data_IF_376901597170
#
_entry.id   IF_376901597170
#
_cell.length_a   1.000
_cell.length_b   1.000
_cell.length_c   1.000
_cell.angle_alpha   90.00
_cell.angle_beta   90.00
_cell.angle_gamma   90.00
#
_symmetry.space_group_name_H-M   'P 1'
#
loop_
_entity.id
_entity.type
_entity.pdbx_description
1 polymer ?
#
# COMPACT_ATOMS: atom_id res chain seq x y z
N UNK A 1 9.96 11.12 -2.23
CA UNK A 1 9.20 10.55 -1.02
C UNK A 1 7.77 11.26 -0.62
N UNK A 2 7.30 12.59 -0.48
CA UNK A 2 6.23 12.98 -0.54
C UNK A 2 5.39 13.05 -1.51
N UNK A 3 6.10 12.82 -2.43
CA UNK A 3 5.48 12.75 -4.10
C UNK A 3 4.38 11.51 -4.35
N UNK A 4 5.24 10.55 -3.87
CA UNK A 4 3.81 9.25 -3.84
C UNK A 4 2.45 9.32 -2.90
N UNK A 5 3.20 9.64 -1.80
CA UNK A 5 2.14 10.42 -0.81
C UNK A 5 0.68 11.61 -1.64
N UNK A 6 1.66 12.18 -1.89
CA UNK A 6 0.79 13.02 -3.07
C UNK A 6 0.01 12.71 -3.81
N UNK A 7 0.35 12.09 -4.77
CA UNK A 7 -0.39 10.92 -5.41
C UNK A 7 -1.48 10.16 -5.11
N UNK A 8 -1.02 9.11 -3.88
CA UNK A 8 -2.23 8.85 -3.13
C UNK A 8 -3.38 9.08 -2.87
N UNK A 9 -2.99 10.90 -2.14
CA UNK A 9 -4.14 11.61 -1.91
C UNK A 9 -4.48 11.63 -2.91
N UNK A 10 -4.36 12.22 -4.21
CA UNK A 10 -5.27 12.55 -5.39
C UNK A 10 -6.15 11.21 -5.68
N UNK A 11 -5.87 9.99 -5.52
CA UNK A 11 -6.10 8.99 -6.69
C UNK A 11 -7.63 8.46 -4.99
N UNK A 12 -7.24 8.82 -3.88
CA UNK A 12 -8.31 8.41 -2.75
C UNK A 12 -9.50 9.16 -3.31
N UNK A 13 -9.28 9.85 -3.92
CA UNK A 13 -10.80 10.92 -4.23
C UNK A 13 -11.86 9.45 -5.23
N UNK A 14 -11.06 8.53 -5.61
CA UNK A 14 -11.58 7.21 -6.63
C UNK A 14 -12.06 6.30 -5.52
N UNK A 15 -11.68 6.20 -4.25
CA UNK A 15 -11.95 5.16 -3.85
C UNK A 15 -13.44 5.01 -3.51
N UNK A 16 -14.31 3.23 -3.65
CA UNK A 16 -15.32 3.09 -3.08
C UNK A 16 -15.37 2.92 -1.44
N UNK A 17 -16.23 3.93 -1.25
CA UNK A 17 -15.76 3.22 0.89
C UNK A 17 -17.34 4.23 1.51
N UNK A 18 -18.60 3.45 0.47
CA UNK A 18 -19.90 4.23 1.03
C UNK A 18 -20.47 3.81 2.51
N UNK A 19 -19.52 2.83 3.08
CA UNK A 19 -19.63 2.25 4.51
C UNK A 19 -19.12 3.05 5.89
N UNK A 20 -17.77 3.32 5.12
CA UNK A 20 -16.83 4.05 6.23
C UNK A 20 -16.80 5.39 6.23
N UNK A 21 -16.85 6.00 4.68
CA UNK A 21 -16.87 7.08 4.59
C UNK A 21 -14.92 7.42 4.46
N UNK A 22 -14.44 6.77 4.87
CA UNK A 22 -12.71 6.42 4.84
C UNK A 22 -12.35 6.10 3.66
N UNK A 23 -11.79 7.03 2.40
CA UNK A 23 -10.75 7.14 1.60
C UNK A 23 -9.93 6.88 1.74
N UNK A 24 -9.25 5.68 0.96
CA UNK A 24 -7.52 5.35 1.27
C UNK A 24 -7.09 5.70 -0.34
N UNK A 25 -6.13 5.79 -0.42
CA UNK A 25 -5.64 5.85 -2.13
C UNK A 25 -3.88 5.15 -1.84
N UNK A 26 -3.59 4.14 -2.48
CA UNK A 26 -2.04 4.25 -2.66
C UNK A 26 -1.09 4.27 -3.95
N UNK A 27 -0.19 4.48 -4.32
CA UNK A 27 0.55 4.21 -5.93
C UNK A 27 2.16 3.67 -5.15
N UNK A 28 1.80 2.76 -5.89
CA UNK A 28 3.14 2.05 -6.21
C UNK A 28 4.24 1.99 -6.89
N UNK A 29 5.40 2.09 -6.95
CA UNK A 29 6.55 2.77 -8.06
C UNK A 29 7.63 1.23 -8.30
N UNK A 30 7.63 0.65 -9.26
CA UNK A 30 8.49 -0.44 -9.68
C UNK A 30 9.83 0.10 -9.50
N UNK A 31 10.91 -1.22 -9.81
CA UNK A 31 12.32 -0.69 -9.99
C UNK A 31 12.88 -0.28 -10.83
N UNK A 32 12.02 -0.55 -12.35
CA UNK A 32 12.23 0.36 -13.56
C UNK A 32 11.05 1.82 -13.88
N UNK A 33 10.56 2.11 -12.78
CA UNK A 33 9.86 3.47 -12.53
C UNK A 33 8.12 3.51 -12.98
N UNK A 34 8.06 2.34 -13.28
CA UNK A 34 6.20 2.49 -13.57
C UNK A 34 5.69 2.50 -12.48
N UNK A 35 4.23 2.87 -12.26
CA UNK A 35 3.59 3.44 -11.03
C UNK A 35 2.09 2.73 -11.71
N UNK A 36 1.50 2.26 -10.02
CA UNK A 36 0.18 1.41 -10.04
C UNK A 36 -0.29 2.26 -9.51
N UNK A 37 -1.84 2.41 -9.24
CA UNK A 37 -2.53 3.25 -8.51
C UNK A 37 -3.35 1.93 -7.35
N UNK A 38 -4.00 1.92 -6.50
CA UNK A 38 -5.11 1.57 -5.72
C UNK A 38 -5.56 2.42 -5.35
N UNK A 39 -7.09 1.92 -4.47
CA UNK A 39 -7.84 2.47 -3.48
C UNK A 39 -8.68 1.50 -2.62
N UNK A 40 -9.09 1.91 -1.48
CA UNK A 40 -10.07 1.00 -0.88
C UNK A 40 -11.37 0.64 -1.41
N UNK A 41 -11.67 -0.80 -1.45
CA UNK A 41 -13.03 -1.08 -2.24
C UNK A 41 -13.96 -2.18 -0.96
N UNK A 42 -14.99 -1.13 -0.25
CA UNK A 42 -15.23 -1.92 1.01
C UNK A 42 -16.69 -2.52 0.02
N UNK A 43 -16.68 -4.11 0.67
CA UNK A 43 -18.61 -4.51 0.61
C UNK A 43 -18.90 -4.53 1.65
N UNK A 44 -20.27 -4.88 1.02
CA UNK A 44 -20.82 -5.31 2.12
C UNK A 44 -20.93 -6.13 3.51
N UNK A 45 -19.97 -7.50 2.84
CA UNK A 45 -19.51 -8.05 3.72
C UNK A 45 -18.31 -7.82 3.87
N UNK A 46 -18.04 -7.30 4.99
CA UNK A 46 -16.93 -6.58 5.76
C UNK A 46 -15.10 -7.72 5.64
N UNK A 47 -15.50 -8.51 5.53
CA UNK A 47 -14.34 -9.72 5.44
C UNK A 47 -13.81 -9.66 3.84
N UNK A 48 -14.41 -9.38 2.95
CA UNK A 48 -14.31 -9.33 1.35
C UNK A 48 -13.92 -8.13 0.43
N UNK A 49 -13.73 -6.74 1.80
CA UNK A 49 -13.11 -5.58 1.19
C UNK A 49 -11.70 -5.60 1.15
N UNK A 50 -11.18 -4.84 0.34
CA UNK A 50 -9.91 -4.65 -0.03
C UNK A 50 -9.07 -3.49 0.17
N UNK A 51 -7.91 -3.26 0.98
CA UNK A 51 -7.58 -2.45 1.11
C UNK A 51 -6.35 -1.68 -0.11
N UNK A 52 -6.65 -0.48 -0.20
CA UNK A 52 -5.66 0.54 -1.20
C UNK A 52 -4.56 -0.14 -1.45
N UNK A 53 -3.41 -0.85 -0.73
CA UNK A 53 -2.09 -1.34 -0.55
C UNK A 53 -2.25 -2.41 -1.20
N UNK A 54 -3.67 -3.28 -0.79
CA UNK A 54 -3.54 -4.57 -1.61
C UNK A 54 -4.13 -4.51 -2.93
N UNK A 55 -5.04 -3.38 -3.57
CA UNK A 55 -5.35 -3.48 -4.58
C UNK A 55 -4.33 -2.88 -5.67
N UNK A 56 -3.09 -1.67 -5.03
CA UNK A 56 -2.34 -1.10 -5.92
C UNK A 56 -0.95 -2.11 -6.45
N UNK A 57 -0.88 -3.45 -5.27
CA UNK A 57 0.01 -4.50 -5.14
C UNK A 57 -0.41 -5.41 -6.42
N UNK A 58 -1.68 -5.52 -6.35
CA UNK A 58 -2.18 -7.11 -7.35
C UNK A 58 -2.61 -6.01 -8.73
N UNK A 59 -2.67 -4.79 -8.94
CA UNK A 59 -2.03 -4.46 -10.38
C UNK A 59 -1.21 -4.27 -10.97
N UNK A 60 -0.19 -4.28 -9.91
CA UNK A 60 1.38 -4.39 -9.87
C UNK A 60 2.33 -5.93 -10.80
N UNK A 61 1.59 -6.38 -9.89
CA UNK A 61 1.70 -8.36 -10.24
C UNK A 61 0.92 -8.17 -11.46
N UNK A 62 -0.42 -8.05 -11.77
CA UNK A 62 -1.07 -8.42 -12.77
C UNK A 62 0.09 -7.88 -14.07
N UNK A 63 0.96 -6.65 -13.96
CA UNK A 63 1.40 -6.14 -15.13
C UNK A 63 2.71 -6.93 -15.05
N UNK A 64 3.18 -8.13 -14.38
CA UNK A 64 4.77 -8.64 -14.03
C UNK A 64 5.81 -8.05 -13.04
N UNK A 65 5.22 -7.55 -11.71
CA UNK A 65 5.62 -7.06 -11.07
C UNK A 65 5.07 -7.75 -9.50
N UNK A 66 6.13 -8.54 -9.62
CA UNK A 66 6.01 -9.26 -8.37
C UNK A 66 6.96 -8.98 -7.15
N UNK A 67 7.02 -9.80 -5.88
CA UNK A 67 7.95 -9.61 -4.63
C UNK A 67 9.39 -9.18 -4.85
N UNK A 68 10.32 -8.08 -4.90
CA UNK A 68 11.36 -7.79 -4.70
C UNK A 68 11.60 -6.82 -6.13
N UNK A 69 10.32 -6.54 -6.81
CA UNK A 69 10.09 -5.68 -8.05
C UNK A 69 9.90 -3.86 -7.58
N UNK A 70 9.13 -3.95 -6.57
CA UNK A 70 8.47 -2.67 -6.24
C UNK A 70 9.05 -1.59 -5.25
N UNK A 71 9.73 -0.81 -6.00
CA UNK A 71 10.50 0.26 -4.93
C UNK A 71 10.19 1.07 -3.78
N UNK A 72 8.89 1.28 -4.06
CA UNK A 72 8.41 2.38 -3.21
C UNK A 72 6.98 1.83 -3.17
N UNK A 73 6.10 2.57 -2.33
CA UNK A 73 4.68 2.44 -1.98
C UNK A 73 4.38 4.22 -1.32
N UNK A 74 3.46 5.01 -1.52
CA UNK A 74 2.88 5.99 -1.17
C UNK A 74 1.52 6.14 -0.60
N UNK A 75 1.09 5.98 0.37
CA UNK A 75 -0.04 5.51 0.95
C UNK A 75 -0.83 7.03 2.09
N UNK A 76 -2.13 7.51 1.95
CA UNK A 76 -2.55 8.54 2.45
C UNK A 76 -2.97 8.50 3.81
N UNK A 77 -2.91 7.25 4.49
CA UNK A 77 -3.13 6.81 5.75
C UNK A 77 -1.73 5.90 6.22
N UNK A 78 -1.97 5.51 7.49
CA UNK A 78 -0.94 4.62 7.89
C UNK A 78 -1.66 3.28 7.83
N UNK A 79 -0.75 2.09 6.76
CA UNK A 79 -1.31 0.91 6.84
C UNK A 79 -1.45 0.14 7.27
N UNK A 80 -2.63 -1.03 7.76
CA UNK A 80 -3.06 -1.55 8.98
C UNK A 80 -2.17 -2.72 9.05
N UNK A 81 -2.50 -3.72 10.09
CA UNK A 81 -1.51 -4.20 10.16
C UNK A 81 -1.83 -5.88 8.96
N UNK A 82 -2.75 -5.75 8.44
CA UNK A 82 -2.77 -7.06 7.25
C UNK A 82 -2.00 -6.08 6.15
N UNK A 83 -2.04 -4.91 5.78
CA UNK A 83 -1.55 -4.56 4.78
C UNK A 83 0.44 -4.36 5.12
N UNK A 84 0.43 -4.22 6.45
CA UNK A 84 1.87 -4.14 6.44
C UNK A 84 2.44 -5.82 6.51
N UNK A 85 2.04 -7.07 6.70
CA UNK A 85 1.69 -8.32 6.12
C UNK A 85 2.37 -8.48 4.58
N UNK A 86 1.42 -7.71 4.08
CA UNK A 86 1.85 -8.16 2.61
C UNK A 86 3.08 -7.01 2.30
N UNK A 87 3.23 -5.87 2.40
CA UNK A 87 4.28 -5.32 2.55
C UNK A 87 5.84 -5.68 2.40
N UNK A 88 5.85 -6.28 4.14
CA UNK A 88 6.75 -7.16 4.57
C UNK A 88 6.94 -8.25 3.62
N UNK A 89 5.92 -8.89 2.80
CA UNK A 89 6.01 -10.04 2.09
C UNK A 89 6.75 -9.55 0.36
N UNK A 90 6.32 -8.45 0.22
CA UNK A 90 6.80 -7.75 -0.71
C UNK A 90 8.01 -7.58 -1.05
N UNK A 91 8.98 -7.11 0.81
CA UNK A 91 10.42 -6.51 1.10
C UNK A 91 10.31 -5.06 0.05
N UNK A 92 9.64 -4.39 0.16
CA UNK A 92 9.39 -2.96 -0.32
C UNK A 92 10.09 -2.27 0.82
N UNK A 93 11.56 -1.46 0.25
CA UNK A 93 12.21 -0.88 1.04
C UNK A 93 12.30 0.37 1.40
N UNK A 94 11.03 1.38 0.96
CA UNK A 94 10.44 2.47 0.75
C UNK A 94 9.03 2.54 1.23
N UNK A 95 8.36 2.55 2.45
CA UNK A 95 6.84 2.36 2.25
C UNK A 95 6.43 4.19 2.87
N UNK A 96 5.99 4.85 2.47
CA UNK A 96 5.75 6.36 2.43
C UNK A 96 4.48 6.63 3.13
N UNK A 97 4.06 7.40 4.08
CA UNK A 97 2.47 7.65 4.69
C UNK A 97 2.33 8.79 5.68
N UNK A 98 0.93 9.15 5.50
CA UNK A 98 0.77 10.67 6.01
C UNK A 98 0.07 10.14 7.66
N UNK A 99 0.75 10.51 8.29
CA UNK A 99 0.44 10.44 9.98
C UNK A 99 -1.03 10.87 10.35
N UNK A 100 -1.65 10.84 11.42
CA UNK A 100 -2.76 11.79 11.52
C UNK A 100 -2.64 12.63 11.73
N UNK A 101 -1.37 13.66 12.36
CA UNK A 101 -0.77 14.46 13.10
C UNK A 101 -0.65 15.96 11.21
N UNK A 102 -0.58 14.91 10.51
CA UNK A 102 0.11 15.76 8.58
C UNK A 102 1.28 15.38 8.68
N UNK A 103 2.28 14.34 9.39
CA UNK A 103 3.30 14.64 8.64
C UNK A 103 3.29 13.15 7.90
N UNK A 104 4.93 12.57 7.09
CA UNK A 104 4.80 11.90 6.71
C UNK A 104 5.84 11.14 7.37
N UNK A 105 5.64 9.89 7.17
CA UNK A 105 6.52 8.65 8.01
C UNK A 105 7.19 7.74 6.44
N UNK A 106 7.94 7.76 6.73
CA UNK A 106 9.23 6.22 5.58
C UNK A 106 9.88 5.91 6.59
N UNK A 107 9.35 4.36 6.24
CA UNK A 107 10.26 3.04 7.21
C UNK A 107 10.19 2.21 5.41
N UNK A 108 11.53 1.13 6.13
CA UNK A 108 11.32 -0.17 5.20
C UNK A 108 10.25 -1.18 5.80
N UNK A 109 9.17 -1.84 4.49
CA UNK A 109 8.18 -2.85 5.00
C UNK A 109 8.39 -3.50 6.29
N UNK A 110 9.60 -4.34 6.60
CA UNK A 110 9.88 -5.21 7.67
C UNK A 110 10.03 -4.08 9.00
N UNK A 111 10.61 -2.96 9.27
CA UNK A 111 10.45 -2.42 9.95
C UNK A 111 9.00 -2.14 10.57
N UNK A 112 7.79 -1.83 9.49
CA UNK A 112 6.80 -1.74 10.14
C UNK A 112 5.94 -3.21 10.53
N UNK A 113 6.58 -4.05 10.65
CA UNK A 113 6.13 -5.42 10.89
C UNK A 113 7.60 -6.44 11.73
N UNK A 114 7.74 -5.83 12.83
CA UNK A 114 8.70 -7.01 13.50
C UNK A 114 8.66 -8.22 13.62
N UNK A 115 9.83 -8.44 13.70
CA UNK A 115 9.68 -10.81 14.00
C UNK A 115 9.02 -11.09 13.08
N UNK A 116 8.38 -10.51 11.80
CA UNK A 116 7.24 -11.61 10.98
C UNK A 116 7.46 -12.88 10.43
N UNK A 117 6.54 -13.79 10.58
CA UNK A 117 6.89 -14.78 9.68
C UNK A 117 7.29 -15.08 8.84
N UNK A 118 8.02 -15.94 7.98
CA UNK A 118 7.77 -15.45 6.34
C UNK A 118 8.42 -17.22 6.00
N UNK A 119 8.28 -17.48 4.70
CA UNK A 119 8.23 -18.60 4.02
C UNK A 119 9.66 -18.82 4.07
N UNK A 120 9.67 -20.33 4.63
CA UNK A 120 11.26 -20.39 3.93
C UNK A 120 11.65 -20.04 2.56
N UNK A 121 13.31 -20.13 2.66
CA UNK A 121 13.20 -20.19 0.97
C UNK A 121 13.44 -21.35 0.28
N UNK A 122 13.09 -21.91 -0.69
CA UNK A 122 12.90 -23.12 -1.27
C UNK A 122 14.30 -23.64 -1.64
#
# INVERSE_FOLDING_TARGET
MTELVEKAEAVAARAYAPYSNYNVGAVVRTDDGREFEGVNVENAAYPLGVCAEKSALVAAVAAGYGPGRIAAIGINASPCGGCRQWLAEFRIPEVSFRREDGTIATYEAKALLPETWDFPEP
#
